data_IF_762955888944
#
_entry.id   IF_762955888944
#
_cell.length_a   1.000
_cell.length_b   1.000
_cell.length_c   1.000
_cell.angle_alpha   90.00
_cell.angle_beta   90.00
_cell.angle_gamma   90.00
#
_symmetry.space_group_name_H-M   'P 1'
#
loop_
_entity.id
_entity.type
_entity.pdbx_description
1 polymer ?
#
# COMPACT_ATOMS: atom_id res chain seq x y z
N UNK A 1 -66.71 -23.39 17.00
CA UNK A 1 -67.62 -24.65 17.85
C UNK A 1 -67.00 -26.01 18.50
N UNK A 2 -67.44 -26.44 19.62
CA UNK A 2 -67.26 -27.69 20.13
C UNK A 2 -65.40 -28.00 20.36
N UNK A 3 -65.08 -28.62 21.25
CA UNK A 3 -65.83 -29.40 22.53
C UNK A 3 -65.11 -28.94 23.65
N UNK A 4 -65.80 -28.99 24.85
CA UNK A 4 -65.21 -28.82 26.35
C UNK A 4 -65.15 -30.85 27.16
N UNK A 5 -64.32 -30.71 27.93
CA UNK A 5 -64.71 -31.77 28.69
C UNK A 5 -63.95 -31.18 30.30
N UNK A 6 -64.94 -31.15 31.54
CA UNK A 6 -64.11 -30.77 32.52
C UNK A 6 -63.61 -32.57 33.44
N UNK A 7 -63.01 -31.79 33.98
CA UNK A 7 -63.00 -32.58 35.54
C UNK A 7 -62.06 -31.52 36.71
N UNK A 8 -62.70 -31.75 37.82
CA UNK A 8 -62.54 -30.91 39.11
C UNK A 8 -62.22 -30.79 40.43
N UNK A 9 -61.67 -29.93 41.30
CA UNK A 9 -61.13 -30.23 42.63
C UNK A 9 -60.27 -30.44 42.63
N UNK A 10 -59.66 -29.69 43.88
CA UNK A 10 -60.01 -29.30 45.29
C UNK A 10 -59.31 -28.11 45.85
N UNK A 11 -59.78 -26.93 46.53
CA UNK A 11 -59.09 -25.65 46.80
C UNK A 11 -58.14 -25.96 47.99
N UNK A 12 -56.88 -25.44 48.12
CA UNK A 12 -56.37 -24.65 49.67
C UNK A 12 -55.84 -23.62 49.42
N UNK A 13 -56.31 -22.34 49.97
CA UNK A 13 -55.62 -20.85 50.52
C UNK A 13 -54.49 -20.83 50.80
N UNK A 14 -53.74 -19.12 50.57
CA UNK A 14 -53.22 -17.90 51.05
C UNK A 14 -51.74 -18.03 50.92
N UNK A 15 -51.32 -16.82 51.04
CA UNK A 15 -50.42 -15.45 51.62
C UNK A 15 -48.85 -15.52 51.01
N UNK A 16 -48.97 -14.85 50.02
CA UNK A 16 -47.66 -13.88 50.30
C UNK A 16 -46.76 -13.17 51.47
N UNK A 17 -45.72 -13.02 51.48
CA UNK A 17 -45.21 -12.03 52.23
C UNK A 17 -43.92 -11.38 51.36
N UNK A 18 -43.73 -10.48 51.16
CA UNK A 18 -42.24 -9.45 50.36
C UNK A 18 -41.02 -8.87 51.78
N UNK A 19 -40.22 -8.61 51.12
CA UNK A 19 -39.28 -8.17 51.65
C UNK A 19 -38.28 -7.47 51.47
N UNK A 20 -38.08 -5.89 51.87
CA UNK A 20 -37.03 -4.59 51.49
C UNK A 20 -36.60 -4.55 52.96
N UNK A 21 -35.19 -3.95 52.99
CA UNK A 21 -34.65 -2.60 53.06
C UNK A 21 -33.26 -2.51 53.51
N UNK A 22 -32.06 -1.62 52.93
CA UNK A 22 -31.16 -1.38 53.24
C UNK A 22 -30.14 -1.49 54.25
N UNK A 23 -28.97 -0.82 55.08
CA UNK A 23 -28.10 -0.06 54.32
C UNK A 23 -27.23 -0.21 55.76
N UNK A 24 -26.23 0.81 55.35
CA UNK A 24 -24.99 1.49 56.40
C UNK A 24 -23.86 0.01 56.83
N UNK A 25 -22.75 0.85 57.55
CA UNK A 25 -21.25 1.86 57.23
C UNK A 25 -20.65 1.53 58.09
N UNK A 26 -19.37 2.38 57.73
CA UNK A 26 -18.11 2.11 58.22
C UNK A 26 -18.27 2.52 60.01
N UNK A 27 -16.69 2.19 60.65
CA UNK A 27 -15.36 2.60 60.09
C UNK A 27 -13.71 2.10 60.87
N UNK A 28 -13.04 2.40 60.38
CA UNK A 28 -11.21 2.78 60.98
C UNK A 28 -10.86 0.94 61.61
N UNK A 29 -9.37 0.98 61.92
CA UNK A 29 -8.57 1.98 61.77
C UNK A 29 -6.98 1.30 61.50
N UNK A 30 -5.83 1.74 61.15
CA UNK A 30 -4.16 2.18 61.49
C UNK A 30 -3.37 0.47 61.67
N UNK A 31 -1.91 0.48 61.30
CA UNK A 31 -1.24 1.56 60.98
C UNK A 31 0.36 0.99 59.91
N UNK A 32 0.66 1.56 59.43
CA UNK A 32 2.23 2.60 59.51
C UNK A 32 3.38 1.60 59.10
N UNK A 33 4.32 1.84 58.34
CA UNK A 33 5.48 2.21 57.93
C UNK A 33 5.76 2.65 56.68
N UNK A 34 6.21 4.00 55.85
CA UNK A 34 7.20 5.01 55.92
C UNK A 34 8.54 4.64 54.89
N UNK A 35 8.62 4.77 54.06
CA UNK A 35 9.66 6.37 54.33
C UNK A 35 9.87 7.04 52.71
N UNK A 36 9.70 8.00 52.36
CA UNK A 36 10.27 8.93 51.95
C UNK A 36 11.97 8.94 50.96
N UNK A 37 12.26 9.84 50.00
CA UNK A 37 11.58 11.42 49.84
C UNK A 37 11.82 11.95 48.61
N UNK A 38 11.43 12.31 47.80
CA UNK A 38 11.38 14.45 47.57
C UNK A 38 10.63 14.83 46.89
N UNK A 39 10.08 16.01 47.02
CA UNK A 39 9.99 17.09 46.04
C UNK A 39 10.90 18.28 46.13
N UNK A 40 10.53 18.75 44.71
CA UNK A 40 10.64 20.12 44.54
C UNK A 40 9.66 20.84 43.74
N UNK A 41 9.13 22.16 44.04
CA UNK A 41 8.38 22.67 43.78
C UNK A 41 8.22 23.98 43.08
N UNK A 42 7.54 24.17 42.57
CA UNK A 42 6.95 25.67 41.96
C UNK A 42 7.49 26.98 41.97
N UNK A 43 7.28 27.56 40.51
CA UNK A 43 6.80 28.91 40.35
C UNK A 43 6.02 29.02 39.04
N UNK A 44 4.97 29.55 38.97
CA UNK A 44 3.66 29.69 37.54
C UNK A 44 4.17 31.19 37.60
N UNK A 45 4.28 31.99 36.22
CA UNK A 45 4.01 33.40 36.29
C UNK A 45 3.67 33.32 34.55
N UNK A 46 2.44 34.11 34.16
CA UNK A 46 1.90 33.94 33.03
C UNK A 46 2.27 35.47 32.51
N UNK A 47 1.80 35.73 30.85
CA UNK A 47 2.75 36.70 30.27
C UNK A 47 1.92 37.96 30.20
N UNK A 48 2.67 39.57 29.93
CA UNK A 48 2.01 40.89 29.10
C UNK A 48 2.77 40.44 27.86
N UNK A 49 1.44 40.69 27.08
CA UNK A 49 1.54 41.90 25.66
C UNK A 49 0.87 43.28 26.25
N UNK A 50 0.61 44.30 25.73
CA UNK A 50 1.20 44.71 24.25
C UNK A 50 2.07 46.34 24.59
N UNK A 51 2.64 46.70 23.34
CA UNK A 51 2.48 47.84 22.51
C UNK A 51 3.51 48.56 21.86
N UNK A 52 2.60 48.40 20.83
CA UNK A 52 2.75 49.45 19.78
C UNK A 52 4.14 50.74 19.87
N UNK A 53 4.74 50.78 18.00
CA UNK A 53 5.19 51.67 17.81
C UNK A 53 5.58 52.09 16.23
N UNK A 54 5.70 52.65 15.22
CA UNK A 54 7.02 53.17 14.89
C UNK A 54 7.72 52.99 13.23
N UNK A 55 6.42 52.90 12.42
CA UNK A 55 7.01 54.13 11.02
C UNK A 55 8.51 54.59 10.26
N UNK A 56 8.42 53.80 9.57
CA UNK A 56 9.09 54.62 7.82
C UNK A 56 10.50 54.51 7.40
N UNK A 57 11.14 54.73 6.50
CA UNK A 57 12.30 54.36 6.43
C UNK A 57 12.67 54.79 4.62
N UNK A 58 12.65 55.54 3.87
CA UNK A 58 13.06 55.42 1.82
C UNK A 58 14.10 55.86 2.33
N UNK A 59 14.38 55.19 1.00
CA UNK A 59 15.76 56.19 0.59
C UNK A 59 16.21 55.11 -1.07
N UNK A 60 16.03 56.26 -1.98
CA UNK A 60 16.29 55.96 -3.27
C UNK A 60 17.63 56.54 -4.04
N UNK A 61 18.55 55.98 -4.53
CA UNK A 61 19.53 56.44 -5.90
C UNK A 61 20.18 55.35 -5.99
N UNK A 62 21.05 54.92 -7.50
CA UNK A 62 21.17 55.90 -8.03
C UNK A 62 21.34 55.04 -9.52
N UNK A 63 21.50 55.92 -11.06
CA UNK A 63 21.38 55.73 -12.15
C UNK A 63 22.33 55.23 -12.81
N UNK A 64 22.70 54.33 -13.97
CA UNK A 64 23.48 54.64 -14.91
C UNK A 64 23.02 54.35 -16.34
N UNK A 65 23.14 54.87 -17.03
CA UNK A 65 22.37 54.69 -18.43
C UNK A 65 24.04 54.86 -18.99
N UNK A 66 23.72 53.87 -20.28
CA UNK A 66 24.61 54.01 -21.09
C UNK A 66 23.54 53.63 -23.08
N UNK A 67 23.34 54.13 -24.09
CA UNK A 67 22.80 54.39 -24.66
C UNK A 67 23.86 53.63 -26.06
N UNK A 68 23.18 52.80 -27.04
CA UNK A 68 23.08 52.97 -28.59
C UNK A 68 22.29 52.39 -29.47
N UNK A 69 21.37 52.30 -29.54
CA UNK A 69 21.67 52.95 -31.30
C UNK A 69 21.55 51.30 -32.28
N UNK A 70 20.83 51.11 -33.68
CA UNK A 70 19.87 51.64 -33.80
C UNK A 70 19.64 50.99 -35.26
N UNK A 71 18.50 50.95 -35.80
CA UNK A 71 18.06 50.22 -37.25
C UNK A 71 17.58 48.87 -37.15
N UNK A 72 16.40 48.74 -37.61
CA UNK A 72 15.52 48.77 -38.93
C UNK A 72 16.31 48.31 -40.13
N UNK A 73 15.41 48.10 -41.33
CA UNK A 73 14.13 47.68 -41.81
C UNK A 73 13.69 47.18 -42.60
N UNK A 74 12.48 46.32 -41.98
CA UNK A 74 11.29 45.69 -42.85
C UNK A 74 11.89 44.59 -44.29
N UNK A 75 10.45 43.90 -45.08
CA UNK A 75 9.16 44.49 -45.36
C UNK A 75 8.53 43.07 -45.74
N UNK A 76 7.30 43.00 -45.48
CA UNK A 76 6.16 42.64 -46.32
C UNK A 76 6.55 40.91 -46.46
N UNK A 77 5.30 40.24 -45.86
CA UNK A 77 3.53 40.16 -46.17
C UNK A 77 3.23 39.00 -47.18
N UNK A 78 1.85 38.10 -46.24
CA UNK A 78 0.99 37.91 -47.00
C UNK A 78 1.11 36.95 -48.16
N UNK A 79 0.49 35.92 -48.09
CA UNK A 79 -0.78 35.07 -47.68
C UNK A 79 -0.91 33.98 -48.41
N UNK A 80 -1.53 32.88 -47.70
CA UNK A 80 -2.63 31.79 -48.69
C UNK A 80 -1.37 30.25 -48.81
N UNK A 81 -1.74 29.02 -48.55
CA UNK A 81 -2.76 28.29 -48.67
C UNK A 81 -3.00 27.47 -49.97
N UNK A 82 -2.85 26.13 -49.65
CA UNK A 82 -3.37 24.89 -50.60
C UNK A 82 -2.38 24.64 -51.78
N UNK A 83 -1.77 23.36 -52.10
CA UNK A 83 -2.87 21.92 -52.51
C UNK A 83 -1.84 21.21 -52.51
N UNK A 84 -2.73 20.18 -51.98
CA UNK A 84 -2.52 18.44 -52.63
C UNK A 84 -1.45 17.14 -52.60
N UNK A 85 -1.67 16.39 -52.89
CA UNK A 85 -1.37 14.99 -51.73
C UNK A 85 -0.23 14.21 -52.96
N UNK A 86 0.50 13.63 -52.65
CA UNK A 86 0.67 12.25 -53.61
C UNK A 86 1.06 11.05 -52.44
N UNK A 87 0.79 9.95 -53.17
CA UNK A 87 0.98 8.59 -52.88
C UNK A 87 1.49 7.94 -53.37
N UNK A 88 2.78 6.76 -52.95
CA UNK A 88 4.07 6.00 -53.49
C UNK A 88 4.13 4.50 -53.25
N UNK A 89 3.41 3.75 -54.72
CA UNK A 89 4.01 2.63 -54.26
C UNK A 89 4.20 1.94 -55.66
N UNK A 90 5.44 1.29 -55.77
CA UNK A 90 6.20 -0.24 -56.39
C UNK A 90 6.64 0.53 -57.60
N UNK A 91 7.04 -0.24 -59.07
CA UNK A 91 7.28 -1.68 -58.88
C UNK A 91 9.19 -1.80 -59.88
N UNK A 92 9.42 -2.49 -60.02
CA UNK A 92 10.58 -3.38 -60.97
C UNK A 92 12.00 -3.64 -60.43
N UNK A 93 12.31 -4.85 -59.85
CA UNK A 93 13.10 -6.17 -61.49
C UNK A 93 13.94 -6.16 -62.12
N UNK A 94 15.01 -6.86 -62.48
CA UNK A 94 14.99 -8.65 -62.54
C UNK A 94 15.61 -9.61 -62.54
N UNK A 95 15.70 -10.60 -62.52
CA UNK A 95 16.22 -12.41 -63.01
C UNK A 95 17.73 -12.29 -62.67
N UNK A 96 18.33 -13.78 -62.11
CA UNK A 96 17.60 -14.97 -62.86
C UNK A 96 18.78 -16.07 -62.33
N UNK A 97 18.49 -17.07 -62.57
CA UNK A 97 17.75 -18.42 -63.20
C UNK A 97 18.35 -19.66 -63.33
N UNK A 98 17.96 -20.91 -62.62
CA UNK A 98 17.95 -22.09 -63.34
C UNK A 98 18.62 -23.33 -62.14
N UNK A 99 18.54 -24.79 -62.33
CA UNK A 99 17.22 -25.41 -63.44
C UNK A 99 17.09 -26.99 -62.31
N UNK A 100 16.05 -27.86 -63.20
CA UNK A 100 15.58 -28.96 -62.13
C UNK A 100 16.14 -30.10 -61.83
N UNK A 101 15.51 -31.08 -61.25
CA UNK A 101 15.10 -32.54 -61.76
C UNK A 101 14.64 -33.26 -60.43
N UNK A 102 13.42 -33.70 -60.85
CA UNK A 102 12.65 -34.89 -59.67
C UNK A 102 14.32 -36.37 -59.58
N UNK A 103 13.31 -37.19 -58.46
CA UNK A 103 13.23 -38.55 -58.59
C UNK A 103 13.47 -39.38 -57.15
N UNK A 104 12.24 -39.49 -56.81
CA UNK A 104 11.75 -41.16 -56.09
C UNK A 104 13.43 -42.09 -55.15
N UNK A 105 12.62 -42.20 -54.27
CA UNK A 105 12.58 -43.42 -53.72
C UNK A 105 13.33 -44.19 -52.45
N UNK A 106 12.75 -44.75 -51.23
CA UNK A 106 13.01 -46.11 -50.69
C UNK A 106 13.69 -45.91 -49.29
N UNK A 107 13.51 -45.49 -48.07
CA UNK A 107 13.77 -46.70 -47.24
C UNK A 107 14.83 -47.63 -46.72
N UNK A 108 15.55 -47.24 -45.89
CA UNK A 108 15.70 -47.93 -44.61
C UNK A 108 17.31 -47.89 -43.57
N UNK A 109 16.95 -47.54 -42.46
CA UNK A 109 18.02 -47.38 -41.25
C UNK A 109 18.79 -47.41 -40.87
N UNK A 110 19.32 -46.61 -39.86
CA UNK A 110 20.64 -46.68 -39.03
C UNK A 110 21.43 -45.49 -38.93
N UNK A 111 21.57 -44.88 -38.22
CA UNK A 111 22.50 -44.45 -36.84
C UNK A 111 23.55 -43.57 -37.76
N UNK A 112 23.70 -42.29 -37.46
CA UNK A 112 24.81 -41.18 -36.76
C UNK A 112 23.63 -40.35 -36.30
N UNK A 113 24.10 -40.34 -34.89
CA UNK A 113 25.63 -39.63 -33.91
C UNK A 113 25.98 -38.31 -34.67
N UNK A 114 25.06 -37.17 -34.67
CA UNK A 114 25.79 -35.98 -34.16
C UNK A 114 25.07 -35.27 -32.75
N UNK A 115 26.36 -34.82 -32.09
CA UNK A 115 25.86 -34.42 -30.45
C UNK A 115 25.55 -32.92 -30.85
N UNK A 116 24.17 -32.94 -30.92
CA UNK A 116 23.22 -32.04 -30.31
C UNK A 116 23.79 -31.41 -29.13
N UNK A 117 24.86 -30.42 -28.61
CA UNK A 117 24.99 -30.23 -27.67
C UNK A 117 23.83 -28.96 -27.40
N UNK A 118 22.75 -29.29 -26.40
CA UNK A 118 21.59 -28.40 -26.14
C UNK A 118 22.52 -27.82 -24.72
N UNK A 119 22.88 -26.33 -25.35
CA UNK A 119 22.62 -25.62 -24.03
C UNK A 119 21.71 -25.57 -23.25
N UNK A 120 22.37 -25.62 -22.27
CA UNK A 120 21.26 -25.82 -20.98
C UNK A 120 20.84 -24.51 -20.94
N UNK A 121 19.51 -23.96 -21.20
CA UNK A 121 19.00 -22.66 -20.89
C UNK A 121 19.13 -22.95 -19.33
N UNK A 122 19.73 -21.73 -18.52
CA UNK A 122 20.21 -21.87 -16.66
C UNK A 122 18.48 -21.51 -16.65
N UNK A 123 17.55 -22.81 -16.14
CA UNK A 123 16.32 -22.51 -15.50
C UNK A 123 16.51 -21.37 -14.62
N UNK A 124 15.82 -20.57 -14.85
CA UNK A 124 15.94 -19.69 -13.08
C UNK A 124 15.17 -20.01 -12.19
N UNK A 125 15.94 -19.89 -11.08
CA UNK A 125 15.63 -20.45 -9.58
C UNK A 125 14.45 -19.82 -9.13
N UNK A 126 14.06 -19.02 -9.71
CA UNK A 126 12.94 -17.83 -9.55
C UNK A 126 11.45 -18.05 -10.36
N UNK A 127 11.93 -18.19 -11.30
CA UNK A 127 10.97 -18.86 -12.24
C UNK A 127 9.81 -19.56 -11.93
N UNK A 128 7.99 -18.47 -11.96
CA UNK A 128 6.93 -18.89 -11.70
C UNK A 128 6.34 -20.05 -11.93
N UNK A 129 6.65 -20.62 -12.89
CA UNK A 129 6.58 -22.25 -12.72
C UNK A 129 6.90 -23.31 -11.63
N UNK A 130 8.49 -23.02 -11.02
CA UNK A 130 8.69 -23.48 -10.12
C UNK A 130 8.03 -23.42 -8.56
N UNK A 131 7.14 -22.49 -8.81
CA UNK A 131 6.69 -22.33 -7.38
C UNK A 131 4.73 -23.03 -7.38
N UNK A 132 4.32 -23.28 -6.59
CA UNK A 132 3.12 -24.15 -5.92
C UNK A 132 1.65 -22.60 -6.10
N UNK A 133 1.94 -21.87 -7.49
CA UNK A 133 0.84 -21.34 -7.99
C UNK A 133 -0.02 -21.58 -9.00
N UNK A 134 -1.44 -21.79 -8.19
CA UNK A 134 -2.23 -22.29 -9.24
C UNK A 134 -2.72 -21.89 -10.69
N UNK A 135 -2.92 -21.95 -12.06
CA UNK A 135 -3.45 -22.17 -13.21
C UNK A 135 -4.32 -20.42 -12.99
N UNK A 136 -5.12 -19.87 -12.93
CA UNK A 136 -5.90 -18.67 -12.99
C UNK A 136 -4.68 -17.55 -12.05
N UNK A 137 -3.82 -17.98 -11.07
CA UNK A 137 -2.82 -17.26 -11.27
C UNK A 137 -1.34 -16.50 -11.97
N UNK A 138 -1.34 -18.12 -12.59
CA UNK A 138 -0.48 -18.09 -13.84
C UNK A 138 -0.41 -17.39 -14.58
N UNK A 139 -1.68 -17.51 -14.95
CA UNK A 139 -2.32 -16.95 -16.40
C UNK A 139 -1.99 -14.87 -15.99
N UNK A 140 -2.75 -14.62 -14.69
CA UNK A 140 -2.50 -13.31 -14.41
C UNK A 140 -1.10 -12.97 -14.25
N UNK A 141 -0.48 -13.45 -13.58
CA UNK A 141 1.18 -12.97 -13.99
C UNK A 141 1.73 -12.94 -15.29
N UNK A 142 1.05 -13.65 -15.79
CA UNK A 142 2.04 -13.77 -17.40
C UNK A 142 1.21 -12.82 -17.94
N UNK A 143 0.00 -12.57 -17.90
CA UNK A 143 -0.51 -10.95 -18.49
C UNK A 143 0.20 -9.68 -18.09
N UNK A 144 1.02 -9.99 -17.02
CA UNK A 144 1.98 -8.66 -16.13
C UNK A 144 3.09 -8.89 -17.00
N UNK A 145 3.22 -9.83 -17.61
CA UNK A 145 4.75 -9.47 -18.00
C UNK A 145 5.87 -10.20 -16.82
N UNK A 146 5.21 -11.10 -15.43
CA UNK A 146 5.96 -11.52 -14.80
C UNK A 146 5.78 -13.17 -14.79
N UNK A 147 7.31 -13.25 -15.28
CA UNK A 147 7.92 -15.16 -15.63
C UNK A 147 8.59 -15.44 -14.36
N UNK A 148 9.14 -14.59 -13.53
CA UNK A 148 9.86 -14.62 -12.62
C UNK A 148 9.81 -13.91 -11.24
N UNK A 149 9.94 -14.55 -10.02
CA UNK A 149 9.73 -13.78 -8.90
C UNK A 149 10.72 -13.12 -8.32
N UNK A 150 10.29 -12.02 -7.88
CA UNK A 150 11.79 -11.42 -6.80
C UNK A 150 11.98 -12.03 -5.99
N UNK A 151 13.55 -12.15 -5.58
CA UNK A 151 14.40 -13.06 -4.41
C UNK A 151 13.48 -13.17 -3.01
N UNK A 152 12.50 -12.12 -2.85
CA UNK A 152 11.78 -11.76 -1.54
C UNK A 152 10.91 -12.71 -1.55
N UNK A 153 9.64 -12.76 -2.73
CA UNK A 153 8.90 -13.44 -3.24
C UNK A 153 9.04 -15.13 -3.02
N UNK A 154 10.20 -15.29 -3.74
CA UNK A 154 10.79 -16.76 -3.95
C UNK A 154 11.34 -17.05 -2.22
N UNK A 155 11.78 -16.71 -1.43
CA UNK A 155 12.44 -16.23 -0.02
C UNK A 155 11.01 -16.44 0.80
N UNK A 156 9.95 -16.22 0.33
CA UNK A 156 8.56 -16.28 1.52
C UNK A 156 7.23 -16.84 1.15
N UNK A 157 7.38 -17.42 -0.29
CA UNK A 157 6.31 -18.57 -0.95
C UNK A 157 6.15 -19.37 0.04
N UNK A 158 7.09 -20.17 0.13
CA UNK A 158 6.85 -21.65 0.41
C UNK A 158 7.18 -21.73 1.74
N UNK A 159 7.54 -20.80 2.73
CA UNK A 159 7.21 -20.22 4.24
C UNK A 159 5.68 -20.14 4.86
N UNK A 160 4.90 -18.72 3.73
CA UNK A 160 3.55 -18.57 3.90
C UNK A 160 2.70 -19.70 3.73
N UNK A 161 3.30 -20.56 2.43
CA UNK A 161 2.00 -21.30 2.15
C UNK A 161 2.01 -22.38 3.25
N UNK A 162 3.06 -22.74 3.58
CA UNK A 162 3.25 -23.82 4.89
C UNK A 162 2.96 -23.54 5.73
N UNK A 163 2.56 -22.38 6.61
CA UNK A 163 1.41 -22.19 7.69
C UNK A 163 2.84 -21.37 8.75
N UNK A 164 3.73 -21.00 8.66
CA UNK A 164 4.33 -20.17 9.12
C UNK A 164 4.52 -19.03 9.27
N UNK A 165 4.14 -18.30 10.87
CA UNK A 165 4.51 -16.73 10.87
C UNK A 165 5.38 -16.32 10.02
N UNK A 166 5.70 -15.32 10.01
CA UNK A 166 6.67 -14.85 9.11
C UNK A 166 7.52 -13.39 9.15
N UNK A 167 8.62 -12.93 9.59
CA UNK A 167 8.93 -11.45 9.70
C UNK A 167 10.02 -10.88 7.81
N UNK A 168 9.20 -10.62 7.40
CA UNK A 168 10.09 -10.31 6.20
C UNK A 168 10.79 -8.79 5.81
N UNK A 169 11.99 -9.15 5.82
CA UNK A 169 12.83 -7.28 5.93
C UNK A 169 13.43 -7.58 4.52
N UNK A 170 12.55 -6.47 3.57
CA UNK A 170 12.99 -6.03 2.37
C UNK A 170 12.60 -4.50 2.09
N UNK A 171 13.39 -3.89 1.40
CA UNK A 171 13.15 -2.37 1.11
C UNK A 171 11.66 -2.00 0.30
N UNK A 172 11.44 -1.24 0.13
CA UNK A 172 10.50 -0.34 -1.22
C UNK A 172 10.96 -0.44 -2.75
N UNK A 173 10.20 -1.09 -3.36
CA UNK A 173 10.51 -1.86 -4.82
C UNK A 173 11.20 -2.85 -4.92
N UNK A 174 11.30 -4.26 -3.73
CA UNK A 174 11.81 -4.96 -4.01
C UNK A 174 10.59 -6.34 -4.40
N UNK A 175 9.23 -6.00 -4.35
CA UNK A 175 8.39 -6.13 -4.77
C UNK A 175 7.76 -7.72 -3.18
N UNK A 176 7.65 -6.74 -2.34
CA UNK A 176 7.18 -7.30 -1.25
C UNK A 176 5.83 -7.37 -1.25
N UNK A 177 4.93 -6.71 -1.60
CA UNK A 177 2.95 -7.10 -2.13
C UNK A 177 3.03 -8.43 -2.53
N UNK A 178 3.51 -8.54 -3.73
CA UNK A 178 3.14 -10.07 -4.64
C UNK A 178 3.86 -11.27 -3.51
N UNK A 179 4.66 -10.85 -2.38
CA UNK A 179 5.62 -11.52 -1.60
C UNK A 179 4.56 -12.11 -0.52
N UNK A 180 3.83 -11.24 -0.24
CA UNK A 180 2.27 -12.05 0.58
C UNK A 180 1.23 -12.55 -0.30
N UNK A 181 0.88 -11.34 -1.23
CA UNK A 181 -0.59 -11.61 -2.17
C UNK A 181 -0.62 -12.82 -2.56
N UNK A 182 0.29 -13.18 -3.28
CA UNK A 182 0.44 -15.05 -3.83
C UNK A 182 0.47 -15.76 -3.20
N UNK A 183 1.18 -16.22 -1.99
CA UNK A 183 1.24 -17.14 -0.74
C UNK A 183 -0.42 -17.24 -0.29
N UNK A 184 -0.57 -16.08 0.33
CA UNK A 184 -2.08 -15.82 0.99
C UNK A 184 -3.10 -16.08 0.28
N UNK A 185 -3.26 -15.84 -1.00
CA UNK A 185 -4.27 -16.21 -2.29
C UNK A 185 -4.38 -18.00 -2.31
N UNK A 186 -2.88 -18.31 -2.79
CA UNK A 186 -2.97 -19.68 -2.72
C UNK A 186 -3.52 -20.35 -1.31
N UNK A 187 -3.43 -19.49 -0.11
CA UNK A 187 -3.42 -20.69 0.70
C UNK A 187 -4.98 -20.90 1.66
N UNK A 188 -5.48 -20.01 1.19
CA UNK A 188 -7.11 -19.64 1.08
C UNK A 188 -7.89 -19.79 0.46
N UNK A 189 -7.31 -20.44 -0.77
CA UNK A 189 -8.26 -21.05 -1.84
C UNK A 189 -8.04 -22.65 -2.15
N UNK A 190 -6.95 -22.65 -1.82
CA UNK A 190 -5.84 -23.89 -2.48
C UNK A 190 -5.35 -24.61 -1.56
N UNK A 191 -4.79 -24.11 -0.23
CA UNK A 191 -4.06 -24.73 0.91
C UNK A 191 -4.40 -25.11 1.77
N UNK A 192 -4.11 -24.50 2.76
CA UNK A 192 -4.58 -25.08 4.28
C UNK A 192 -5.29 -23.85 5.15
N UNK A 193 -5.15 -22.68 4.73
CA UNK A 193 -6.57 -21.27 4.81
C UNK A 193 -7.55 -21.72 4.45
N UNK A 194 -7.89 -22.78 3.67
CA UNK A 194 -9.40 -22.77 2.62
C UNK A 194 -10.17 -23.56 3.62
N UNK A 195 -11.22 -21.90 3.61
CA UNK A 195 -12.34 -22.01 4.58
C UNK A 195 -13.76 -22.89 3.39
N UNK A 196 -14.81 -23.36 4.03
CA UNK A 196 -15.88 -23.24 3.32
C UNK A 196 -16.33 -21.66 3.24
N UNK A 197 -16.40 -21.47 1.66
CA UNK A 197 -16.86 -20.14 1.40
C UNK A 197 -18.72 -19.94 1.80
N UNK A 198 -19.36 -19.06 2.59
CA UNK A 198 -20.14 -19.34 3.00
C UNK A 198 -20.73 -18.51 2.11
N UNK A 199 -21.99 -18.61 0.79
CA UNK A 199 -22.35 -17.62 -0.18
C UNK A 199 -23.28 -16.84 1.08
N UNK A 200 -23.53 -15.57 1.08
CA UNK A 200 -24.73 -14.65 1.30
C UNK A 200 -23.66 -13.54 1.74
N UNK A 201 -24.74 -12.57 2.28
CA UNK A 201 -24.53 -11.53 2.97
C UNK A 201 -24.05 -11.19 4.51
N UNK A 202 -23.28 -10.27 4.89
CA UNK A 202 -22.56 -10.22 6.36
C UNK A 202 -21.25 -11.33 6.34
N UNK A 203 -20.79 -11.90 5.14
CA UNK A 203 -19.84 -12.59 5.29
C UNK A 203 -18.23 -12.11 6.05
N UNK A 204 -17.75 -12.39 6.81
CA UNK A 204 -16.35 -12.10 7.51
C UNK A 204 -15.37 -12.37 6.72
N UNK A 205 -14.68 -11.22 6.61
CA UNK A 205 -13.23 -11.73 5.94
C UNK A 205 -12.15 -12.68 6.22
N UNK A 206 -11.70 -13.21 5.60
CA UNK A 206 -10.49 -14.47 6.01
C UNK A 206 -9.08 -13.87 5.64
N UNK A 207 -9.04 -12.46 5.21
CA UNK A 207 -7.22 -11.83 5.03
C UNK A 207 -7.92 -10.17 5.91
N UNK A 208 -7.05 -9.45 6.43
CA UNK A 208 -6.47 -8.53 6.95
C UNK A 208 -4.91 -8.03 6.67
N UNK A 209 -4.85 -6.82 5.60
CA UNK A 209 -3.95 -6.20 5.28
C UNK A 209 -3.95 -4.79 6.02
N UNK A 210 -2.62 -4.69 6.74
CA UNK A 210 -2.75 -3.31 7.22
C UNK A 210 -1.60 -2.05 6.65
N UNK A 211 -1.46 -1.26 6.11
CA UNK A 211 -0.99 -0.15 5.32
C UNK A 211 -0.55 1.14 5.67
N UNK A 212 0.01 1.86 6.01
CA UNK A 212 0.44 3.12 6.51
C UNK A 212 -0.32 4.16 5.69
N UNK A 213 -0.12 4.49 4.66
CA UNK A 213 -1.37 4.90 3.55
C UNK A 213 -1.75 4.86 3.08
N UNK A 214 -3.13 5.83 2.57
CA UNK A 214 -4.09 4.84 1.46
C UNK A 214 -3.20 4.79 0.29
N UNK A 215 -2.43 5.61 -0.26
CA UNK A 215 -2.16 5.30 -1.43
C UNK A 215 -1.63 4.04 -1.68
N UNK A 216 -1.11 3.13 -0.98
CA UNK A 216 -0.15 1.76 -0.57
C UNK A 216 -1.69 0.99 -0.60
N UNK A 217 -2.61 1.45 0.24
CA UNK A 217 -3.59 0.32 0.41
C UNK A 217 -4.42 0.23 -1.16
N UNK A 218 -4.45 1.33 -1.92
CA UNK A 218 -5.32 1.37 -3.20
C UNK A 218 -4.84 0.56 -4.32
N UNK A 219 -3.20 0.58 -4.08
CA UNK A 219 -2.20 -0.24 -5.23
C UNK A 219 -2.45 -1.74 -4.66
N UNK A 220 -2.34 -1.89 -3.09
CA UNK A 220 -2.35 -3.61 -2.85
C UNK A 220 -4.12 -4.00 -2.79
N UNK A 221 -4.89 -3.08 -2.93
CA UNK A 221 -6.19 -3.37 -3.17
C UNK A 221 -6.56 -3.64 -4.38
N UNK A 222 -5.74 -3.10 -5.76
CA UNK A 222 -5.59 -3.44 -6.92
C UNK A 222 -5.20 -4.61 -7.39
N UNK A 223 -4.08 -4.93 -6.51
CA UNK A 223 -3.26 -6.47 -6.89
C UNK A 223 -4.29 -7.84 -6.71
N UNK A 224 -4.67 -7.26 -5.07
CA UNK A 224 -5.88 -8.28 -4.81
C UNK A 224 -7.41 -8.09 -5.43
N UNK A 225 -7.97 -7.25 -6.38
CA UNK A 225 -8.91 -6.65 -7.26
C UNK A 225 -8.08 -7.97 -8.76
N UNK A 226 -6.86 -8.00 -8.94
CA UNK A 226 -6.44 -8.44 -10.24
C UNK A 226 -6.52 -9.80 -9.80
N UNK A 227 -5.22 -10.70 -8.72
CA UNK A 227 -4.93 -11.88 -8.56
C UNK A 227 -6.25 -12.27 -7.53
N UNK A 228 -6.67 -11.76 -6.96
CA UNK A 228 -7.45 -12.57 -5.97
C UNK A 228 -9.32 -12.80 -6.94
N UNK A 229 -9.68 -12.00 -7.93
CA UNK A 229 -10.59 -11.63 -8.20
C UNK A 229 -10.71 -13.24 -9.39
N UNK A 230 -9.27 -13.38 -10.16
CA UNK A 230 -9.20 -14.51 -10.99
C UNK A 230 -9.66 -15.79 -10.36
N UNK A 231 -9.78 -15.96 -8.82
CA UNK A 231 -9.96 -17.14 -8.55
C UNK A 231 -11.07 -16.67 -7.00
N UNK A 232 -12.33 -15.67 -7.89
CA UNK A 232 -13.61 -15.15 -7.45
C UNK A 232 -13.81 -14.73 -6.08
N UNK A 233 -12.51 -14.18 -5.37
CA UNK A 233 -12.11 -13.73 -4.17
C UNK A 233 -13.18 -12.19 -4.11
N UNK A 234 -13.68 -11.27 -3.17
CA UNK A 234 -13.93 -10.05 -3.10
C UNK A 234 -13.40 -9.12 -2.08
N UNK A 235 -12.27 -7.79 -2.26
CA UNK A 235 -11.78 -7.60 -1.60
C UNK A 235 -12.25 -5.74 -1.09
N UNK A 236 -12.33 -5.63 0.04
CA UNK A 236 -12.83 -3.88 0.14
C UNK A 236 -11.51 -3.30 1.01
N UNK A 237 -11.27 -2.23 0.09
CA UNK A 237 -9.83 -0.83 0.57
C UNK A 237 -10.73 -0.13 2.11
N UNK A 238 -10.25 0.23 2.97
CA UNK A 238 -10.76 0.96 3.74
C UNK A 238 -9.33 2.11 4.33
N UNK A 239 -10.46 3.39 4.13
CA UNK A 239 -9.02 4.17 4.81
C UNK A 239 -9.86 5.75 5.04
N UNK A 240 -9.26 6.06 5.62
CA UNK A 240 -9.23 7.75 6.07
C UNK A 240 -9.52 8.98 4.96
N UNK A 241 -10.47 10.15 4.92
CA UNK A 241 -10.47 10.86 3.78
C UNK A 241 -11.37 10.65 2.53
N UNK A 242 -11.86 9.27 2.79
CA UNK A 242 -13.10 8.75 1.90
C UNK A 242 -14.02 8.50 2.64
N UNK A 243 -15.60 8.48 2.10
CA UNK A 243 -16.65 8.58 2.96
C UNK A 243 -16.78 6.86 3.59
N UNK A 244 -17.62 7.28 4.53
CA UNK A 244 -17.62 6.20 5.50
C UNK A 244 -18.73 4.96 5.11
N UNK A 245 -20.00 5.60 4.45
CA UNK A 245 -21.38 5.00 4.15
C UNK A 245 -21.03 3.66 3.07
N UNK A 246 -20.14 4.33 1.75
CA UNK A 246 -19.93 3.02 0.66
C UNK A 246 -18.95 2.38 1.12
N UNK A 247 -17.91 2.29 2.51
CA UNK A 247 -16.86 1.23 2.42
C UNK A 247 -17.98 0.49 3.67
N UNK A 248 -18.71 0.82 4.53
CA UNK A 248 -19.16 -0.12 5.68
C UNK A 248 -20.57 -1.02 4.59
N UNK A 249 -21.23 -0.24 3.39
CA UNK A 249 -22.30 -1.00 2.61
C UNK A 249 -21.38 -1.82 1.91
N UNK A 250 -20.29 -2.03 1.34
CA UNK A 250 -19.01 -2.89 0.56
C UNK A 250 -19.06 -4.16 1.72
N UNK A 251 -18.56 -3.41 3.19
CA UNK A 251 -18.62 -4.43 4.28
C UNK A 251 -19.75 -5.58 4.58
N UNK A 252 -21.23 -4.95 4.64
CA UNK A 252 -22.33 -5.36 4.96
C UNK A 252 -22.63 -6.50 3.88
N UNK A 253 -22.06 -6.32 2.34
CA UNK A 253 -22.33 -7.52 1.64
C UNK A 253 -21.18 -8.48 1.66
N UNK A 254 -20.79 -8.65 2.48
CA UNK A 254 -19.40 -9.66 2.68
C UNK A 254 -18.44 -9.34 1.55
N UNK A 255 -17.08 -8.99 2.31
CA UNK A 255 -15.96 -9.74 1.35
C UNK A 255 -14.93 -10.82 1.76
N UNK A 256 -14.28 -11.14 1.37
CA UNK A 256 -12.81 -12.46 1.42
C UNK A 256 -11.60 -11.57 2.07
N UNK A 257 -11.33 -10.36 1.87
CA UNK A 257 -9.90 -9.23 2.09
C UNK A 257 -10.66 -8.24 2.28
N UNK A 258 -10.07 -7.65 3.57
CA UNK A 258 -9.79 -6.15 4.04
C UNK A 258 -8.42 -5.47 4.21
N UNK A 259 -8.31 -4.46 3.22
CA UNK A 259 -6.80 -4.06 2.64
C UNK A 259 -7.25 -2.37 3.66
N UNK A 260 -6.68 -2.04 4.53
CA UNK A 260 -7.13 -0.67 4.76
C UNK A 260 -5.83 -0.01 5.69
N UNK A 261 -5.81 1.43 6.07
CA UNK A 261 -4.86 1.97 7.01
C UNK A 261 -5.78 1.65 8.75
N UNK A 262 -4.73 1.48 9.49
CA UNK A 262 -5.30 1.30 11.07
C UNK A 262 -6.40 2.25 11.46
N UNK A 263 -5.71 3.55 11.37
CA UNK A 263 -7.13 4.11 11.73
C UNK A 263 -8.69 4.01 11.26
N UNK A 264 -8.94 3.55 9.79
CA UNK A 264 -10.41 3.73 9.40
C UNK A 264 -10.24 1.87 9.49
N UNK A 265 -9.90 1.21 9.90
CA UNK A 265 -10.14 -0.17 9.81
C UNK A 265 -10.37 -0.17 11.70
N UNK A 266 -9.85 0.14 12.52
CA UNK A 266 -10.21 0.37 14.01
C UNK A 266 -11.75 0.91 14.15
N UNK A 267 -12.03 1.70 13.42
CA UNK A 267 -13.43 2.86 13.17
C UNK A 267 -14.54 1.43 12.83
N UNK A 268 -14.04 0.84 11.86
CA UNK A 268 -14.75 0.05 11.66
C UNK A 268 -15.21 -1.31 12.19
N UNK A 269 -14.21 -1.34 13.18
CA UNK A 269 -14.36 -2.81 13.94
C UNK A 269 -14.94 -2.32 15.44
N UNK A 270 -14.75 -1.13 16.08
CA UNK A 270 -15.30 -0.38 17.08
C UNK A 270 -17.03 0.12 16.80
N UNK A 271 -17.21 0.05 15.87
CA UNK A 271 -18.69 0.24 14.90
C UNK A 271 -19.45 -0.95 14.58
N UNK A 272 -18.64 -2.29 15.29
CA UNK A 272 -19.18 -3.87 14.92
C UNK A 272 -19.51 -3.93 13.55
N UNK A 273 -18.72 -3.11 12.36
CA UNK A 273 -19.11 -3.44 10.72
C UNK A 273 -17.79 -4.55 10.07
N UNK A 274 -16.93 -4.87 10.94
CA UNK A 274 -16.22 -5.94 10.72
C UNK A 274 -15.81 -6.66 11.54
N UNK A 275 -16.45 -8.37 11.38
CA UNK A 275 -15.97 -9.37 11.91
C UNK A 275 -14.83 -9.88 11.66
N UNK A 276 -13.73 -10.08 12.56
CA UNK A 276 -12.46 -10.81 12.41
C UNK A 276 -12.82 -12.13 13.11
N UNK A 277 -13.74 -13.00 12.94
CA UNK A 277 -13.92 -14.07 13.73
C UNK A 277 -12.99 -15.87 13.06
N UNK A 278 -13.97 -15.39 11.42
CA UNK A 278 -13.00 -16.16 10.69
C UNK A 278 -11.81 -16.15 9.90
N UNK A 279 -11.30 -14.84 10.83
CA UNK A 279 -10.00 -14.50 10.29
C UNK A 279 -8.99 -15.97 9.82
N UNK A 280 -8.01 -15.90 8.92
CA UNK A 280 -7.02 -17.01 8.67
C UNK A 280 -5.52 -16.31 8.66
N UNK A 281 -5.50 -14.99 8.10
CA UNK A 281 -4.36 -14.53 7.54
C UNK A 281 -4.69 -12.67 8.27
N UNK A 282 -3.45 -12.18 8.89
CA UNK A 282 -2.81 -10.57 9.26
C UNK A 282 -1.70 -10.10 8.53
N UNK A 283 -2.13 -9.08 8.04
CA UNK A 283 -0.62 -8.90 7.28
C UNK A 283 -0.32 -6.98 7.93
N UNK A 284 0.71 -6.77 7.85
CA UNK A 284 1.55 -5.57 8.81
C UNK A 284 2.39 -5.67 7.29
N UNK A 285 2.07 -4.77 6.23
CA UNK A 285 3.65 -4.11 5.53
C UNK A 285 3.57 -2.67 5.93
N UNK A 286 5.17 -2.29 5.59
CA UNK A 286 5.83 -1.22 6.16
C UNK A 286 5.53 -0.88 7.62
N UNK A 287 5.80 -1.74 8.72
CA UNK A 287 5.07 -1.47 9.92
C UNK A 287 5.96 0.05 10.54
N UNK A 288 7.16 -0.29 10.04
CA UNK A 288 8.32 0.78 10.26
C UNK A 288 7.27 2.15 9.60
N UNK A 289 6.96 2.39 9.17
CA UNK A 289 6.26 3.56 8.44
C UNK A 289 5.04 3.69 9.36
N UNK A 290 4.32 2.51 9.56
CA UNK A 290 3.25 2.51 10.60
C UNK A 290 3.91 3.24 11.83
N UNK A 291 4.66 2.78 12.55
CA UNK A 291 5.19 3.72 13.90
C UNK A 291 5.86 4.93 13.29
N UNK A 292 5.97 5.70 12.04
CA UNK A 292 6.47 7.32 11.69
C UNK A 292 5.25 7.71 11.92
N UNK A 293 4.17 7.38 11.14
CA UNK A 293 2.75 7.92 11.13
C UNK A 293 1.78 7.30 12.26
N UNK A 294 2.24 7.17 13.74
CA UNK A 294 1.74 7.04 14.77
C UNK A 294 0.46 5.84 14.77
N UNK A 295 0.58 4.71 13.94
CA UNK A 295 -1.03 3.83 14.16
C UNK A 295 -0.20 3.07 15.22
N UNK A 296 0.61 3.45 16.38
CA UNK A 296 1.13 2.31 17.25
C UNK A 296 -0.36 2.07 17.87
N UNK A 297 -1.05 2.57 18.35
CA UNK A 297 -2.06 2.20 19.39
C UNK A 297 -3.43 0.90 18.52
N UNK A 298 -3.67 2.45 17.51
CA UNK A 298 -4.48 1.18 16.49
C UNK A 298 -4.00 0.33 15.82
N UNK A 299 -2.84 -0.13 15.82
CA UNK A 299 -2.55 -1.42 14.83
C UNK A 299 -2.92 -3.03 16.62
N UNK A 300 -1.84 -2.22 17.68
CA UNK A 300 -2.31 -2.73 18.64
C UNK A 300 -3.26 -3.67 18.99
N UNK A 301 -4.57 -2.24 18.70
CA UNK A 301 -5.91 -2.38 19.04
C UNK A 301 -6.82 -3.81 18.30
N UNK A 302 -6.41 -3.36 16.94
CA UNK A 302 -6.91 -4.11 15.85
C UNK A 302 -5.90 -5.70 16.05
N UNK A 303 -4.91 -5.85 16.17
CA UNK A 303 -4.37 -7.00 16.43
C UNK A 303 -4.83 -7.52 18.00
N UNK A 304 -5.09 -7.11 18.82
CA UNK A 304 -5.98 -7.63 19.92
C UNK A 304 -7.23 -7.83 20.23
N UNK A 305 -8.24 -7.33 19.16
CA UNK A 305 -9.70 -7.94 18.93
C UNK A 305 -9.63 -9.17 17.83
N UNK A 306 -8.43 -9.91 17.57
CA UNK A 306 -8.14 -11.54 16.88
C UNK A 306 -8.12 -12.30 18.01
N UNK A 307 -9.40 -12.91 18.20
CA UNK A 307 -9.13 -13.83 19.35
C UNK A 307 -8.77 -15.00 19.36
N UNK A 308 -8.74 -15.64 18.01
CA UNK A 308 -7.94 -17.25 17.41
C UNK A 308 -6.44 -16.68 17.29
N UNK A 309 -5.38 -16.48 17.82
CA UNK A 309 -4.30 -15.71 17.22
C UNK A 309 -3.39 -17.01 16.85
N UNK A 310 -3.60 -18.43 17.53
CA UNK A 310 -2.86 -19.71 17.55
C UNK A 310 -3.31 -20.19 15.89
N UNK A 311 -4.48 -19.50 15.78
CA UNK A 311 -5.28 -19.98 13.96
C UNK A 311 -5.20 -19.44 13.19
N UNK A 312 -4.53 -17.86 13.96
CA UNK A 312 -4.31 -17.05 12.49
C UNK A 312 -3.09 -16.66 11.98
N UNK A 313 -2.42 -16.93 11.03
CA UNK A 313 -1.23 -16.51 10.05
C UNK A 313 -0.92 -15.10 10.21
N UNK A 314 0.06 -14.54 10.63
CA UNK A 314 0.50 -13.35 10.91
C UNK A 314 1.94 -13.17 9.90
N UNK A 315 1.73 -12.32 9.25
CA UNK A 315 2.98 -11.52 8.26
C UNK A 315 3.18 -10.63 8.60
N UNK A 316 4.18 -10.14 8.79
CA UNK A 316 5.13 -8.73 8.88
C UNK A 316 6.22 -8.32 7.78
N UNK A 317 6.39 -7.55 7.29
CA UNK A 317 6.88 -6.82 6.07
C UNK A 317 7.51 -5.39 6.51
N UNK A 318 8.76 -5.08 6.84
CA UNK A 318 8.92 -3.90 6.71
C UNK A 318 10.37 -3.40 6.47
N UNK A 319 10.98 -2.70 6.37
CA UNK A 319 12.57 -1.55 5.45
C UNK A 319 13.47 -2.21 6.99
N UNK A 320 12.53 -1.61 8.16
CA UNK A 320 13.30 -1.58 9.43
C UNK A 320 12.82 -2.24 10.57
N UNK A 321 13.72 -2.20 11.45
CA UNK A 321 13.27 -3.21 12.64
C UNK A 321 13.14 -2.12 13.93
N UNK A 322 13.17 -1.35 13.96
CA UNK A 322 12.62 -0.38 15.11
C UNK A 322 12.25 -0.89 16.45
N UNK A 323 12.70 -0.98 17.46
CA UNK A 323 11.91 -1.86 19.15
C UNK A 323 10.96 -2.00 18.70
N UNK A 324 9.98 -1.05 18.57
CA UNK A 324 8.40 -1.08 18.86
C UNK A 324 8.15 -2.43 17.32
N UNK A 325 8.50 -2.46 16.40
CA UNK A 325 8.08 -3.19 15.32
C UNK A 325 8.55 -4.98 16.00
N UNK A 326 9.81 -5.04 16.66
CA UNK A 326 10.31 -6.14 17.53
C UNK A 326 9.16 -6.60 18.49
N UNK A 327 8.47 -5.75 19.05
CA UNK A 327 7.87 -5.80 19.95
C UNK A 327 6.62 -6.37 19.80
N UNK A 328 6.62 -5.46 18.33
CA UNK A 328 4.72 -6.29 17.78
C UNK A 328 5.46 -7.78 17.23
N UNK A 329 6.48 -8.01 16.94
CA UNK A 329 6.75 -9.32 16.09
C UNK A 329 7.38 -10.34 17.15
N UNK A 330 7.19 -9.69 18.34
CA UNK A 330 7.39 -10.55 19.97
C UNK A 330 5.93 -11.02 20.24
N UNK A 331 5.20 -9.89 20.76
CA UNK A 331 3.58 -10.38 21.11
C UNK A 331 2.76 -10.89 19.84
N UNK A 332 2.67 -10.74 18.94
CA UNK A 332 1.49 -10.90 18.02
C UNK A 332 1.73 -11.92 17.16
N UNK A 333 2.83 -12.47 16.68
CA UNK A 333 3.53 -13.66 15.84
C UNK A 333 3.84 -14.44 16.91
N UNK A 334 3.81 -16.14 16.25
CA UNK A 334 3.76 -17.48 17.08
C UNK A 334 5.65 -17.49 17.25
N UNK A 335 6.00 -17.51 18.22
CA UNK A 335 7.15 -18.21 18.53
C UNK A 335 8.42 -18.95 17.68
N UNK A 336 7.81 -19.99 16.66
CA UNK A 336 8.24 -20.52 15.32
C UNK A 336 8.03 -19.81 14.42
N UNK A 337 8.01 -18.57 14.69
CA UNK A 337 7.69 -17.35 13.35
C UNK A 337 9.40 -17.83 12.48
N UNK A 338 9.27 -17.93 10.89
CA UNK A 338 10.69 -17.53 10.26
C UNK A 338 11.01 -15.90 10.25
N UNK A 339 12.16 -16.34 9.37
CA UNK A 339 12.76 -14.46 8.74
C UNK A 339 12.94 -14.46 7.57
N UNK A 340 12.71 -13.83 6.78
CA UNK A 340 13.12 -13.71 5.68
C UNK A 340 14.01 -12.61 5.47
N UNK A 341 15.29 -12.40 5.09
CA UNK A 341 15.90 -10.94 5.26
C UNK A 341 16.77 -10.85 3.90
N UNK A 342 16.28 -9.83 3.06
CA UNK A 342 17.82 -9.20 2.14
C UNK A 342 17.82 -8.00 2.46
N UNK A 343 17.83 -6.72 3.23
CA UNK A 343 18.39 -5.74 3.64
C UNK A 343 20.16 -6.79 4.45
N UNK A 344 19.86 -7.55 5.00
CA UNK A 344 20.94 -7.82 6.38
C UNK A 344 21.72 -6.67 7.22
N UNK A 345 22.97 -6.99 7.57
CA UNK A 345 23.06 -5.76 8.44
C UNK A 345 23.70 -4.30 7.52
N UNK A 346 23.34 -4.56 6.14
CA UNK A 346 23.72 -3.22 5.20
C UNK A 346 23.07 -1.92 6.18
N UNK A 347 23.78 -1.16 6.52
CA UNK A 347 23.44 0.15 6.62
C UNK A 347 22.52 1.12 5.23
N UNK A 348 21.82 1.56 5.68
CA UNK A 348 21.07 2.52 4.28
C UNK A 348 22.02 3.23 3.79
N UNK A 349 22.58 2.16 2.75
CA UNK A 349 23.19 3.07 1.47
C UNK A 349 22.01 2.96 0.23
N UNK A 350 22.17 4.59 -0.25
CA UNK A 350 21.36 5.38 -0.90
C UNK A 350 21.58 4.33 -2.73
N UNK A 351 20.65 4.01 -3.20
CA UNK A 351 20.32 3.41 -4.33
C UNK A 351 21.96 3.69 -5.59
N UNK A 352 22.19 2.47 -5.38
CA UNK A 352 23.84 2.61 -6.42
C UNK A 352 22.95 2.87 -7.96
N UNK A 353 21.83 2.85 -8.14
CA UNK A 353 21.37 3.13 -9.50
C UNK A 353 20.21 5.17 -9.07
N UNK A 354 20.89 5.69 -8.47
CA UNK A 354 20.49 7.44 -7.96
C UNK A 354 21.79 8.07 -8.17
N UNK A 355 21.87 9.04 -8.96
CA UNK A 355 23.12 10.10 -9.64
C UNK A 355 22.11 11.39 -8.78
N UNK A 356 22.68 10.95 -7.37
CA UNK A 356 22.62 12.53 -6.71
C UNK A 356 23.54 13.82 -7.00
N UNK A 357 22.82 14.56 -7.26
CA UNK A 357 23.70 16.33 -7.59
C UNK A 357 23.22 17.42 -6.53
N UNK A 358 23.93 18.07 -5.61
CA UNK A 358 23.64 19.01 -5.07
C UNK A 358 23.98 20.18 -6.10
N UNK A 359 23.01 21.43 -5.91
CA UNK A 359 23.20 22.80 -7.11
C UNK A 359 23.05 23.66 -5.69
N UNK A 360 24.34 24.01 -5.34
CA UNK A 360 23.87 25.65 -4.56
C UNK A 360 23.00 26.65 -4.74
N UNK A 361 22.21 26.99 -4.25
CA UNK A 361 21.24 28.23 -4.99
C UNK A 361 20.54 29.10 -3.69
N UNK A 362 20.03 29.76 -3.78
CA UNK A 362 19.45 31.12 -3.02
C UNK A 362 18.05 30.60 -2.77
N UNK A 363 17.38 30.84 -2.23
CA UNK A 363 15.27 31.04 -1.72
C UNK A 363 15.04 31.46 -3.31
N UNK A 364 15.49 32.57 -3.36
CA UNK A 364 14.78 33.60 -4.40
C UNK A 364 15.32 32.94 -5.85
N UNK A 365 16.28 32.62 -6.41
CA UNK A 365 16.74 31.74 -7.45
C UNK A 365 16.11 30.47 -7.60
N UNK A 366 15.16 29.77 -6.55
CA UNK A 366 14.93 28.21 -6.53
C UNK A 366 13.81 28.13 -7.48
N UNK A 367 12.62 29.25 -7.33
CA UNK A 367 11.69 29.18 -8.62
C UNK A 367 12.30 29.59 -9.94
N UNK A 368 13.44 30.03 -10.19
CA UNK A 368 13.90 29.88 -11.85
C UNK A 368 14.41 28.74 -12.09
N UNK A 369 15.65 28.26 -10.75
CA UNK A 369 16.19 27.24 -11.60
C UNK A 369 15.39 25.97 -11.43
N UNK A 370 14.37 25.63 -11.04
CA UNK A 370 13.63 24.47 -10.87
C UNK A 370 12.92 24.12 -12.66
N UNK A 371 12.61 25.46 -13.35
CA UNK A 371 12.15 24.84 -15.13
C UNK A 371 13.39 24.33 -15.55
N UNK A 372 14.86 24.76 -15.22
CA UNK A 372 16.45 24.49 -16.01
C UNK A 372 16.32 23.53 -15.63
N UNK A 373 16.46 22.60 -14.34
CA UNK A 373 16.76 21.37 -13.77
C UNK A 373 16.21 20.43 -14.42
N UNK A 374 14.39 20.63 -14.32
CA UNK A 374 13.40 19.87 -15.18
C UNK A 374 13.76 19.66 -16.67
N UNK A 375 14.46 20.87 -17.48
CA UNK A 375 14.67 21.01 -18.59
C UNK A 375 15.83 19.94 -18.82
N UNK A 376 16.54 19.93 -18.27
CA UNK A 376 18.10 19.06 -18.58
C UNK A 376 18.32 17.66 -17.84
N UNK A 377 17.65 17.80 -16.99
CA UNK A 377 17.55 16.47 -16.51
C UNK A 377 16.09 15.40 -16.54
N UNK A 378 14.97 15.99 -17.18
CA UNK A 378 13.95 14.92 -17.11
C UNK A 378 13.69 14.51 -18.40
N UNK A 379 14.03 14.97 -19.22
CA UNK A 379 14.36 14.86 -20.74
C UNK A 379 12.57 13.78 -20.79
N UNK A 380 11.45 14.60 -20.93
CA UNK A 380 10.08 14.26 -20.90
C UNK A 380 9.86 13.58 -20.19
N UNK A 381 10.41 13.12 -19.22
CA UNK A 381 9.95 12.18 -18.36
C UNK A 381 9.35 12.70 -17.03
N UNK A 382 8.70 11.85 -16.34
CA UNK A 382 8.17 12.03 -14.89
C UNK A 382 9.14 12.45 -14.02
N UNK A 383 8.52 13.76 -13.20
CA UNK A 383 9.35 14.48 -12.70
C UNK A 383 8.63 14.58 -11.40
N UNK A 384 9.32 14.26 -10.22
CA UNK A 384 8.43 14.66 -8.73
C UNK A 384 9.58 15.84 -7.64
N UNK A 385 8.86 16.88 -7.71
CA UNK A 385 9.19 18.25 -6.68
C UNK A 385 8.47 18.14 -5.29
N UNK A 386 9.69 17.72 -4.35
CA UNK A 386 9.32 17.48 -2.95
C UNK A 386 9.49 19.13 -2.43
N UNK A 387 9.05 19.55 -1.52
CA UNK A 387 8.78 21.07 -0.89
C UNK A 387 8.62 20.59 0.48
N UNK A 388 9.00 21.67 1.24
CA UNK A 388 8.94 21.53 2.51
C UNK A 388 7.14 21.69 3.51
N UNK A 389 6.73 23.08 2.78
CA UNK A 389 5.32 22.89 2.78
C UNK A 389 4.40 23.13 2.07
N UNK A 390 3.14 22.94 2.33
CA UNK A 390 1.88 23.03 1.33
C UNK A 390 1.88 23.90 0.20
N UNK A 391 2.51 25.46 0.91
CA UNK A 391 1.95 27.04 -0.17
C UNK A 391 2.71 26.72 -1.35
N UNK A 392 4.45 26.18 -0.69
CA UNK A 392 5.54 25.93 -1.46
C UNK A 392 5.26 24.95 -2.74
N UNK A 393 4.26 23.77 -2.48
CA UNK A 393 3.66 23.06 -3.38
C UNK A 393 3.12 23.58 -4.38
N UNK A 394 1.26 24.22 -3.71
CA UNK A 394 0.91 25.17 -4.67
C UNK A 394 1.05 25.80 -5.26
N UNK A 395 2.55 26.86 -4.56
CA UNK A 395 2.93 28.23 -5.77
C UNK A 395 3.61 27.42 -6.57
N UNK A 396 4.09 26.49 -6.97
CA UNK A 396 5.29 25.78 -8.07
C UNK A 396 4.34 24.86 -8.70
N UNK A 397 3.51 24.53 -8.21
CA UNK A 397 2.48 23.79 -8.89
C UNK A 397 1.33 25.41 -9.95
N UNK A 398 1.58 26.20 -10.28
CA UNK A 398 1.00 27.33 -10.53
C UNK A 398 1.93 28.09 -11.41
N UNK A 399 3.61 28.42 -10.91
CA UNK A 399 4.70 28.29 -11.69
C UNK A 399 4.91 27.08 -12.59
N UNK A 400 4.39 26.07 -12.41
CA UNK A 400 5.31 24.85 -13.71
C UNK A 400 4.25 24.09 -14.73
N UNK A 401 4.12 25.01 -15.85
CA UNK A 401 3.00 24.04 -17.01
C UNK A 401 3.34 22.62 -16.41
N UNK A 402 1.85 22.32 -16.40
CA UNK A 402 1.58 20.84 -16.29
C UNK A 402 1.79 20.01 -15.50
N UNK A 403 2.48 20.73 -14.07
CA UNK A 403 2.83 20.78 -12.74
C UNK A 403 1.35 20.46 -11.58
N UNK A 404 1.07 19.35 -10.81
CA UNK A 404 -0.04 19.44 -10.34
C UNK A 404 0.67 19.36 -8.41
N UNK A 405 -0.06 19.86 -7.96
CA UNK A 405 0.65 20.15 -6.04
C UNK A 405 -0.30 18.93 -5.33
N UNK A 406 0.62 18.26 -4.69
CA UNK A 406 0.07 17.26 -3.81
C UNK A 406 0.44 17.69 -2.12
N UNK A 407 -0.52 17.71 -1.63
CA UNK A 407 -0.36 18.37 -0.42
C UNK A 407 -2.07 17.89 0.83
N UNK A 408 -2.31 18.10 2.04
CA UNK A 408 -2.97 17.61 2.81
C UNK A 408 -4.61 18.18 2.62
N UNK A 409 -4.63 19.71 2.22
CA UNK A 409 -5.71 20.05 1.74
C UNK A 409 -6.22 20.11 1.07
N UNK A 410 -5.73 19.39 -0.06
CA UNK A 410 -6.19 18.82 -1.19
C UNK A 410 -7.47 17.39 -1.48
N UNK A 411 -8.43 18.31 -1.58
CA UNK A 411 -9.77 17.39 -1.90
C UNK A 411 -9.22 15.63 -2.25
N UNK A 412 -9.42 14.46 -2.04
CA UNK A 412 -9.14 13.38 -2.28
C UNK A 412 -9.72 12.83 -4.07
N UNK A 413 -10.38 13.05 -4.51
CA UNK A 413 -10.59 13.17 -5.61
C UNK A 413 -9.61 13.65 -6.35
N UNK A 414 -9.11 14.78 -5.93
CA UNK A 414 -8.32 16.06 -6.94
C UNK A 414 -6.56 15.04 -6.71
N UNK A 415 -6.57 14.75 -5.64
CA UNK A 415 -4.90 13.99 -5.21
C UNK A 415 -5.24 12.65 -6.09
N UNK A 416 -6.26 11.55 -6.49
CA UNK A 416 -6.11 10.49 -7.12
C UNK A 416 -6.06 11.00 -8.78
N UNK A 417 -6.59 11.97 -9.11
CA UNK A 417 -5.96 12.54 -10.44
C UNK A 417 -4.65 12.94 -10.54
N UNK A 418 -4.20 13.72 -9.64
CA UNK A 418 -3.10 14.33 -9.72
C UNK A 418 -1.79 13.13 -10.02
N UNK A 419 -1.71 11.39 -9.38
CA UNK A 419 -1.07 10.25 -9.64
C UNK A 419 -1.26 9.88 -10.97
N UNK A 420 -2.52 10.39 -12.20
CA UNK A 420 -2.34 9.96 -13.20
C UNK A 420 -2.09 11.18 -14.56
#
# INVERSE_FOLDING_TARGET
MSVQSHSTHKHNNKKTKTKKIQSQTEPEDSTITDDNNNRKSINNLNPPDPDNNGVSGKTKKKKNKKKRKASELETMTTTNEDDNENNLELVVEPKGSREDKEKKSKKKKAKSEESFVMEKKVEDPNAVSKFKISEPLREKLKEKGIESLFPIQAMTFDIILRGSDLVGRARTGQGKTLAFVLPVLESVTNGPGKASRKNGDGRAPSVLVLLPTRELACQVNADFEVYGGALGLTSCCLYGGAPYQPQKIKLERGVDIVIGTPGRIKDHIERGSIDLSQLKFRVLDEADEMLRMGFVEDVELILGKVKNVGKVQTLLFSATLPDWVKDIAKRFLKPDKETADLVGNTKMKASTSVRHIILPCSGSARSQLIPDIIRCYSSGGRTIIFTETKESASHLAELLPGARALHGDIQQAQREVSYE
#
